data_IF_293127542503
#
_entry.id   IF_293127542503
#
_cell.length_a   1.000
_cell.length_b   1.000
_cell.length_c   1.000
_cell.angle_alpha   90.00
_cell.angle_beta   90.00
_cell.angle_gamma   90.00
#
_symmetry.space_group_name_H-M   'P 1'
#
loop_
_entity.id
_entity.type
_entity.pdbx_description
1 polymer ?
#
# COMPACT_ATOMS: atom_id res chain seq x y z
N UNK A 1 11.41 19.66 -34.45
CA UNK A 1 10.88 21.08 -34.39
C UNK A 1 9.44 20.61 -33.61
N UNK A 2 9.55 21.13 -32.15
CA UNK A 2 8.76 21.22 -31.15
C UNK A 2 7.76 21.56 -31.75
N UNK A 3 6.09 21.33 -31.93
CA UNK A 3 4.91 21.99 -31.90
C UNK A 3 5.22 23.73 -30.90
N UNK A 4 4.66 24.47 -31.34
CA UNK A 4 4.45 25.94 -30.55
C UNK A 4 3.30 25.79 -29.88
N UNK A 5 3.75 25.37 -28.49
CA UNK A 5 2.10 25.09 -27.91
C UNK A 5 1.48 26.45 -27.45
N UNK A 6 0.29 26.16 -28.27
CA UNK A 6 -0.72 27.23 -28.07
C UNK A 6 -1.36 27.12 -26.45
N UNK A 7 -1.19 26.29 -25.79
CA UNK A 7 -1.75 26.34 -24.18
C UNK A 7 -0.81 27.42 -23.14
N UNK A 8 -1.01 28.35 -23.16
CA UNK A 8 -0.28 29.88 -22.63
C UNK A 8 -1.56 29.34 -21.48
N UNK A 9 -1.82 28.87 -19.93
CA UNK A 9 -2.97 29.08 -19.14
C UNK A 9 -2.57 30.44 -18.41
N UNK A 10 -3.34 31.71 -18.98
CA UNK A 10 -3.21 32.84 -18.19
C UNK A 10 -3.94 32.04 -16.98
N UNK A 11 -3.23 32.10 -15.25
CA UNK A 11 -3.96 31.83 -14.43
C UNK A 11 -4.19 33.49 -13.77
N UNK A 12 -4.88 33.45 -13.29
CA UNK A 12 -5.51 34.81 -13.08
C UNK A 12 -4.85 34.97 -11.31
N UNK A 13 -4.51 36.09 -10.58
CA UNK A 13 -3.81 36.11 -9.35
C UNK A 13 -4.50 35.09 -8.53
N UNK A 14 -5.82 34.88 -8.70
CA UNK A 14 -6.38 34.07 -7.62
C UNK A 14 -6.34 33.04 -7.25
N UNK A 15 -6.09 32.54 -9.31
CA UNK A 15 -5.66 30.98 -8.94
C UNK A 15 -3.82 30.69 -8.95
N UNK A 16 -3.13 31.07 -9.24
CA UNK A 16 -1.83 31.18 -8.88
C UNK A 16 -1.49 31.32 -7.05
N UNK A 17 -2.68 32.24 -6.41
CA UNK A 17 -1.94 31.99 -5.01
C UNK A 17 -2.79 30.47 -4.69
N UNK A 18 -3.91 30.18 -5.07
CA UNK A 18 -4.25 28.54 -4.82
C UNK A 18 -3.52 27.44 -5.06
N UNK A 19 -2.94 27.65 -6.25
CA UNK A 19 -1.98 26.46 -6.11
C UNK A 19 -0.92 27.13 -5.66
N UNK A 20 -0.43 27.58 -5.83
CA UNK A 20 0.93 27.81 -4.31
C UNK A 20 0.70 27.43 -3.16
N UNK A 21 -0.21 28.13 -2.96
CA UNK A 21 -1.06 27.43 -1.36
C UNK A 21 -0.70 25.81 -1.65
N UNK A 22 -1.59 25.44 -2.50
CA UNK A 22 -1.71 23.66 -2.57
C UNK A 22 0.05 22.59 -2.80
N UNK A 23 0.77 23.77 -3.52
CA UNK A 23 2.24 22.88 -3.87
C UNK A 23 2.63 23.52 -1.98
N UNK A 24 2.95 24.43 -1.48
CA UNK A 24 3.19 24.56 0.09
C UNK A 24 2.60 23.73 0.89
N UNK A 25 1.18 23.21 0.81
CA UNK A 25 1.16 22.81 2.31
C UNK A 25 0.62 20.87 1.75
N UNK A 26 1.27 20.37 0.24
CA UNK A 26 1.50 19.16 -0.37
C UNK A 26 2.79 18.99 -0.24
N UNK A 27 3.98 19.52 -0.27
CA UNK A 27 5.49 19.26 -0.29
C UNK A 27 5.72 19.44 1.65
N UNK A 28 4.86 19.79 2.14
CA UNK A 28 4.95 19.67 3.93
C UNK A 28 3.79 19.11 4.30
N UNK A 29 4.02 17.70 3.93
CA UNK A 29 3.57 16.80 4.90
C UNK A 29 4.39 16.80 6.61
N UNK A 30 4.01 17.13 7.45
CA UNK A 30 4.92 16.79 8.73
C UNK A 30 5.61 15.78 8.78
N UNK A 31 6.66 15.63 8.84
CA UNK A 31 7.51 13.90 8.96
C UNK A 31 7.81 14.09 10.21
N UNK A 32 6.59 13.24 11.36
CA UNK A 32 6.88 13.14 12.42
C UNK A 32 5.70 13.83 13.52
N UNK A 33 5.13 13.58 13.75
CA UNK A 33 3.75 13.47 15.02
C UNK A 33 4.62 14.75 15.76
N UNK A 34 5.03 16.06 15.96
CA UNK A 34 4.56 17.30 17.24
C UNK A 34 4.17 18.43 16.28
N UNK A 35 3.15 18.53 17.15
CA UNK A 35 2.35 19.74 17.57
C UNK A 35 3.51 21.06 17.76
N UNK A 36 4.02 21.46 16.85
CA UNK A 36 5.18 22.50 16.96
C UNK A 36 4.14 23.69 16.86
N UNK A 37 3.79 24.44 18.58
CA UNK A 37 3.67 25.42 18.68
C UNK A 37 4.85 26.28 18.08
N UNK A 38 4.03 27.32 17.28
CA UNK A 38 4.93 28.25 16.25
C UNK A 38 3.88 29.63 16.74
N UNK A 39 5.09 30.03 18.16
CA UNK A 39 5.28 30.50 19.19
C UNK A 39 5.09 32.36 18.56
N UNK A 40 4.92 32.66 17.21
CA UNK A 40 4.88 34.24 16.61
C UNK A 40 3.21 34.39 15.83
N UNK A 41 2.72 35.18 15.88
CA UNK A 41 1.37 35.22 15.75
C UNK A 41 0.55 33.77 16.38
N UNK A 42 -0.22 34.01 17.27
CA UNK A 42 -1.78 33.52 17.83
C UNK A 42 -2.60 33.07 16.52
N UNK A 43 -2.53 33.70 15.35
CA UNK A 43 -3.65 33.47 14.39
C UNK A 43 -3.44 31.62 14.12
N UNK A 44 -4.31 30.99 15.05
CA UNK A 44 -4.79 29.93 14.23
C UNK A 44 -5.65 29.91 12.94
N UNK A 45 -5.63 29.37 12.12
CA UNK A 45 -5.80 28.43 10.95
C UNK A 45 -7.66 28.36 11.06
N UNK A 46 -7.99 29.75 10.72
CA UNK A 46 -9.72 29.71 11.18
C UNK A 46 -10.60 29.20 9.88
N UNK A 47 -10.61 27.79 9.78
CA UNK A 47 -11.38 27.13 9.22
C UNK A 47 -12.61 27.50 8.46
N UNK A 48 -13.36 27.88 9.92
CA UNK A 48 -14.49 28.25 9.26
C UNK A 48 -14.71 29.87 8.28
N UNK A 49 -13.62 30.90 8.52
CA UNK A 49 -13.37 31.66 7.82
C UNK A 49 -12.40 31.36 6.36
N UNK A 50 -12.12 29.71 5.81
CA UNK A 50 -11.87 29.38 4.69
C UNK A 50 -12.95 29.08 4.15
N UNK A 51 -13.99 28.10 4.73
CA UNK A 51 -15.14 27.56 3.97
C UNK A 51 -16.12 28.34 3.43
N UNK A 52 -16.06 30.09 4.44
CA UNK A 52 -16.84 30.99 4.00
C UNK A 52 -16.21 31.36 2.23
N UNK A 53 -14.98 31.50 2.32
CA UNK A 53 -14.16 31.77 1.35
C UNK A 53 -14.69 30.75 -0.12
N UNK A 54 -14.68 29.85 0.19
CA UNK A 54 -15.06 28.51 -0.25
C UNK A 54 -16.15 28.65 -1.19
N UNK A 55 -17.50 28.60 -0.31
CA UNK A 55 -18.94 28.76 -0.52
C UNK A 55 -19.06 29.92 -1.49
N UNK A 56 -19.04 30.83 -1.07
CA UNK A 56 -19.26 32.39 -2.11
C UNK A 56 -18.66 32.17 -3.34
N UNK A 57 -17.78 31.73 -3.91
CA UNK A 57 -16.88 31.03 -5.18
C UNK A 57 -17.81 29.94 -5.85
N UNK A 58 -18.57 29.01 -5.13
CA UNK A 58 -18.66 28.01 -5.76
C UNK A 58 -20.23 28.09 -6.46
N UNK A 59 -21.07 28.89 -5.99
CA UNK A 59 -22.10 29.16 -6.89
C UNK A 59 -22.24 29.92 -8.29
N UNK A 60 -20.68 30.56 -8.68
CA UNK A 60 -20.57 31.35 -9.71
C UNK A 60 -20.29 30.10 -10.76
N UNK A 61 -19.15 28.85 -10.20
CA UNK A 61 -19.30 27.91 -11.03
C UNK A 61 -20.25 26.81 -11.52
N UNK A 62 -21.60 26.63 -10.52
CA UNK A 62 -22.61 26.04 -10.56
C UNK A 62 -23.49 26.54 -11.91
N UNK A 63 -23.41 28.31 -12.04
CA UNK A 63 -24.39 28.72 -13.09
C UNK A 63 -23.43 28.99 -14.49
N UNK A 64 -22.06 28.17 -14.83
CA UNK A 64 -21.49 28.20 -15.97
C UNK A 64 -21.32 26.58 -16.22
N UNK A 65 -22.29 25.49 -15.25
CA UNK A 65 -22.14 24.28 -15.44
C UNK A 65 -23.80 23.96 -16.24
N UNK A 66 -24.17 24.70 -16.35
CA UNK A 66 -25.65 24.18 -16.62
C UNK A 66 -26.17 24.74 -18.04
N UNK A 67 -25.62 25.32 -18.51
CA UNK A 67 -25.27 25.80 -19.76
C UNK A 67 -24.80 24.86 -20.98
N UNK A 68 -24.10 24.14 -20.81
CA UNK A 68 -24.06 22.93 -22.22
C UNK A 68 -24.38 21.61 -21.71
N UNK A 69 -25.94 21.66 -21.77
CA UNK A 69 -26.48 20.12 -21.81
C UNK A 69 -26.60 19.94 -23.92
N UNK A 70 -25.62 18.87 -24.36
CA UNK A 70 -25.89 18.26 -25.07
C UNK A 70 -26.72 17.55 -25.42
N UNK A 71 -27.35 17.41 -26.91
CA UNK A 71 -29.05 16.80 -26.43
C UNK A 71 -28.79 14.99 -26.85
N UNK A 72 -29.61 14.62 -26.33
CA UNK A 72 -29.47 13.31 -26.62
C UNK A 72 -30.45 12.25 -27.23
N UNK A 73 -29.43 12.13 -28.58
CA UNK A 73 -30.16 11.89 -30.09
C UNK A 73 -30.22 9.87 -29.72
N UNK A 74 -31.28 9.30 -30.04
CA UNK A 74 -31.03 7.91 -30.02
C UNK A 74 -30.90 7.33 -31.26
N UNK A 75 -29.87 6.52 -30.63
CA UNK A 75 -28.96 5.86 -31.40
C UNK A 75 -29.41 4.27 -31.37
N UNK A 76 -29.50 4.12 -32.57
CA UNK A 76 -29.85 2.48 -32.99
C UNK A 76 -29.13 1.73 -32.09
N UNK A 77 -29.68 -0.11 -31.54
CA UNK A 77 -29.05 -1.00 -31.47
C UNK A 77 -28.12 -1.57 -32.43
N UNK A 78 -27.51 -2.38 -32.77
CA UNK A 78 -26.44 -2.98 -33.01
C UNK A 78 -26.18 -4.22 -32.48
N UNK A 79 -26.75 -5.56 -32.94
CA UNK A 79 -25.92 -6.96 -32.51
C UNK A 79 -25.43 -7.19 -31.13
N UNK A 80 -25.98 -8.73 -30.70
CA UNK A 80 -25.36 -9.60 -29.10
C UNK A 80 -23.73 -9.29 -29.71
N UNK A 81 -23.54 -8.63 -28.54
CA UNK A 81 -21.69 -8.27 -28.24
C UNK A 81 -21.72 -9.90 -27.03
N UNK A 82 -20.70 -10.30 -27.90
CA UNK A 82 -19.94 -11.73 -27.18
C UNK A 82 -18.92 -11.00 -26.08
N UNK A 83 -19.63 -11.55 -25.30
CA UNK A 83 -19.02 -11.70 -23.93
C UNK A 83 -17.37 -11.74 -23.81
N UNK A 84 -16.66 -10.94 -24.51
CA UNK A 84 -15.20 -11.80 -24.72
C UNK A 84 -14.61 -10.78 -23.13
N UNK A 85 -14.39 -12.15 -22.47
CA UNK A 85 -13.58 -12.50 -20.79
C UNK A 85 -12.73 -11.04 -20.63
N UNK A 86 -13.00 -10.29 -19.70
CA UNK A 86 -12.10 -8.84 -19.50
C UNK A 86 -10.52 -9.35 -19.77
N UNK A 87 -9.68 -8.62 -20.17
CA UNK A 87 -7.92 -8.99 -20.58
C UNK A 87 -7.69 -9.49 -18.82
N UNK A 88 -7.56 -10.60 -18.91
CA UNK A 88 -6.82 -10.76 -17.61
C UNK A 88 -6.10 -9.84 -16.59
N UNK A 89 -5.63 -9.65 -17.16
CA UNK A 89 -4.26 -8.72 -16.36
C UNK A 89 -5.00 -6.89 -15.77
N UNK A 90 -6.87 -7.08 -15.89
CA UNK A 90 -7.54 -6.47 -15.23
C UNK A 90 -7.91 -6.28 -13.78
N UNK A 91 -7.34 -7.64 -13.29
CA UNK A 91 -8.06 -8.64 -12.45
C UNK A 91 -7.34 -7.82 -11.05
N UNK A 92 -7.41 -6.84 -9.94
CA UNK A 92 -6.42 -6.46 -8.98
C UNK A 92 -6.13 -7.85 -8.71
N UNK A 93 -4.86 -8.03 -7.83
CA UNK A 93 -4.12 -9.16 -7.12
C UNK A 93 -4.59 -8.88 -5.75
N UNK A 94 -5.32 -10.05 -5.30
CA UNK A 94 -5.78 -10.41 -4.05
C UNK A 94 -4.71 -11.13 -3.40
N UNK A 95 -4.13 -10.68 -2.07
CA UNK A 95 -3.28 -12.29 -1.40
C UNK A 95 -4.25 -12.93 -0.48
N UNK A 96 -4.29 -13.92 -0.72
CA UNK A 96 -4.95 -14.60 0.23
C UNK A 96 -4.60 -14.32 1.51
N UNK A 97 -5.56 -13.87 2.73
CA UNK A 97 -4.91 -13.76 4.10
C UNK A 97 -5.18 -14.62 5.20
N UNK A 98 -5.28 -15.95 4.75
CA UNK A 98 -5.37 -17.28 5.21
C UNK A 98 -4.74 -18.31 4.06
N UNK A 99 -3.47 -19.32 4.32
CA UNK A 99 -2.80 -20.33 3.58
C UNK A 99 -3.51 -21.54 4.59
N UNK A 100 -3.39 -22.45 3.58
CA UNK A 100 -3.69 -24.00 3.64
C UNK A 100 -2.51 -24.19 4.69
N UNK A 101 -1.58 -24.06 4.16
CA UNK A 101 -0.19 -24.84 4.06
C UNK A 101 1.32 -23.35 3.81
N UNK A 102 2.27 -23.94 4.26
CA UNK A 102 3.40 -22.96 3.80
C UNK A 102 3.44 -23.13 2.10
N UNK A 103 3.05 -24.73 1.52
CA UNK A 103 3.49 -24.83 0.23
C UNK A 103 2.48 -23.52 -0.57
N UNK A 104 0.98 -23.51 0.05
CA UNK A 104 0.21 -22.70 -0.72
C UNK A 104 0.67 -21.28 -0.55
N UNK A 105 1.40 -20.40 0.47
CA UNK A 105 1.57 -19.51 0.58
C UNK A 105 3.01 -19.53 -0.20
N UNK A 106 4.09 -20.31 0.10
CA UNK A 106 5.10 -20.23 -1.49
C UNK A 106 4.63 -20.08 -2.50
N UNK A 107 3.78 -20.61 -2.85
CA UNK A 107 3.05 -20.98 -4.73
C UNK A 107 2.79 -19.14 -4.60
N UNK A 108 1.68 -18.54 -4.12
CA UNK A 108 1.16 -17.47 -4.35
C UNK A 108 1.73 -15.87 -4.05
N UNK A 109 3.63 -16.83 -3.68
CA UNK A 109 4.24 -15.46 -3.35
C UNK A 109 5.37 -15.47 -4.71
N UNK A 110 5.65 -16.80 -5.33
CA UNK A 110 5.78 -16.56 -6.87
C UNK A 110 5.31 -17.19 -7.24
N UNK A 111 4.38 -17.12 -7.43
CA UNK A 111 3.16 -17.13 -8.69
C UNK A 111 2.99 -18.58 -9.34
N UNK A 112 3.20 -19.37 -8.70
CA UNK A 112 3.34 -21.13 -8.85
C UNK A 112 2.00 -21.56 -8.92
N UNK A 113 1.58 -22.29 -9.73
CA UNK A 113 -0.09 -23.46 -9.59
C UNK A 113 -0.28 -23.56 -7.97
N UNK A 114 -1.00 -23.47 -8.08
CA UNK A 114 -2.44 -22.96 -8.22
C UNK A 114 -2.63 -21.86 -8.26
N UNK A 115 -1.62 -20.87 -7.71
CA UNK A 115 -1.81 -19.08 -7.96
C UNK A 115 -0.81 -18.79 -9.15
N UNK A 116 -0.99 -19.26 -10.36
CA UNK A 116 -0.31 -18.87 -11.42
C UNK A 116 -0.56 -17.15 -11.76
N UNK A 117 0.16 -16.72 -11.75
CA UNK A 117 0.31 -15.34 -11.74
C UNK A 117 1.22 -14.80 -12.54
N UNK A 118 0.42 -14.09 -14.33
CA UNK A 118 1.67 -14.02 -15.18
C UNK A 118 2.78 -12.62 -15.01
N UNK A 119 2.75 -12.33 -13.51
CA UNK A 119 4.06 -11.28 -13.08
C UNK A 119 4.87 -11.96 -12.13
N UNK A 120 4.50 -13.28 -12.06
CA UNK A 120 5.82 -13.64 -11.44
C UNK A 120 5.06 -13.65 -9.46
N UNK A 121 4.03 -13.86 -9.29
CA UNK A 121 3.47 -13.66 -8.11
C UNK A 121 3.62 -11.78 -6.47
N UNK A 122 3.91 -12.42 -5.87
CA UNK A 122 4.26 -11.19 -4.87
C UNK A 122 5.64 -10.69 -5.16
N UNK A 123 6.55 -11.93 -5.52
CA UNK A 123 7.91 -11.51 -5.78
C UNK A 123 8.18 -10.70 -7.38
N UNK A 124 7.01 -10.90 -8.27
CA UNK A 124 7.72 -10.29 -10.02
C UNK A 124 6.95 -9.13 -9.62
N UNK A 125 5.88 -8.93 -9.22
CA UNK A 125 5.42 -7.68 -8.60
C UNK A 125 6.01 -6.78 -8.49
N UNK A 126 6.52 -7.36 -6.68
CA UNK A 126 7.53 -6.52 -6.26
C UNK A 126 8.67 -5.97 -6.94
N UNK A 127 9.09 -6.20 -8.17
CA UNK A 127 10.27 -6.27 -9.13
C UNK A 127 9.58 -5.12 -9.81
N UNK A 128 8.14 -5.53 -10.72
CA UNK A 128 7.78 -4.77 -11.69
C UNK A 128 7.46 -3.35 -11.10
N UNK A 129 6.40 -3.08 -9.89
CA UNK A 129 5.52 -1.97 -9.54
C UNK A 129 6.29 -1.36 -8.28
N UNK A 130 7.12 -2.20 -7.77
CA UNK A 130 7.73 -1.69 -6.24
C UNK A 130 6.98 -1.87 -4.92
N UNK A 131 7.09 -1.27 -4.49
CA UNK A 131 6.10 -0.90 -3.18
C UNK A 131 4.98 -0.12 -2.99
N UNK A 132 4.49 0.65 -4.58
CA UNK A 132 3.11 1.31 -4.55
C UNK A 132 2.48 0.54 -4.77
N UNK A 133 2.26 -0.83 -5.31
CA UNK A 133 0.54 -1.49 -5.76
C UNK A 133 0.65 -2.60 -4.38
N UNK A 134 1.48 -2.75 -3.37
CA UNK A 134 1.23 -2.84 -2.03
C UNK A 134 0.35 -2.60 -1.37
N UNK A 135 -0.40 -1.20 -1.55
CA UNK A 135 -1.72 -0.46 -1.02
C UNK A 135 -2.85 -1.17 -1.11
N UNK A 136 -2.73 -2.42 -1.46
CA UNK A 136 -4.24 -3.05 -2.05
C UNK A 136 -4.11 -3.98 -1.25
N UNK A 137 -3.38 -4.21 -0.71
CA UNK A 137 -3.70 -5.61 0.68
C UNK A 137 -2.96 -4.98 1.65
N UNK A 138 -3.81 -6.05 2.66
CA UNK A 138 -3.32 -5.96 4.57
C UNK A 138 -1.83 -5.67 4.73
N UNK A 139 -1.22 -4.38 5.41
CA UNK A 139 0.22 -4.27 5.06
C UNK A 139 0.98 -5.57 6.24
N UNK A 140 -0.11 -5.96 7.25
CA UNK A 140 0.69 -6.75 8.62
C UNK A 140 1.03 -8.60 7.97
N UNK A 141 -0.20 -8.29 7.31
CA UNK A 141 -0.11 -10.10 6.21
C UNK A 141 1.07 -10.13 5.33
N UNK A 142 1.28 -9.33 4.75
CA UNK A 142 2.05 -9.29 3.86
C UNK A 142 3.58 -9.17 4.42
N UNK A 143 3.90 -8.15 6.11
CA UNK A 143 5.24 -7.98 6.19
C UNK A 143 4.82 -9.54 6.93
N UNK A 144 4.41 -10.36 7.43
CA UNK A 144 4.50 -11.43 8.05
C UNK A 144 4.81 -12.71 7.00
N UNK A 145 4.03 -12.68 6.08
CA UNK A 145 3.95 -14.02 5.05
C UNK A 145 6.01 -13.35 4.62
N UNK A 146 6.01 -12.05 3.92
CA UNK A 146 7.83 -11.99 3.54
C UNK A 146 8.42 -12.40 4.85
N UNK A 147 8.47 -12.44 6.30
CA UNK A 147 9.32 -12.91 6.73
C UNK A 147 9.62 -14.31 6.51
N UNK A 148 8.15 -15.10 6.39
CA UNK A 148 8.14 -16.35 6.26
C UNK A 148 8.92 -17.19 5.50
N UNK A 149 8.63 -16.04 4.06
CA UNK A 149 9.56 -16.87 2.90
C UNK A 149 10.69 -16.40 2.91
N UNK A 150 11.04 -15.43 3.56
CA UNK A 150 12.93 -14.84 4.35
C UNK A 150 13.35 -16.25 4.45
N UNK A 151 12.43 -17.26 6.15
CA UNK A 151 12.69 -18.37 6.72
C UNK A 151 13.00 -19.69 5.32
N UNK A 152 12.17 -19.31 4.62
CA UNK A 152 12.36 -20.27 3.37
C UNK A 152 13.36 -20.41 2.82
N UNK A 153 13.61 -19.31 2.37
CA UNK A 153 14.79 -19.00 1.47
C UNK A 153 16.51 -18.95 2.43
N UNK A 154 16.81 -18.59 3.57
CA UNK A 154 17.18 -19.02 4.29
C UNK A 154 17.96 -20.57 4.26
N UNK A 155 16.57 -21.19 4.70
CA UNK A 155 16.63 -22.78 4.49
C UNK A 155 17.39 -23.50 3.47
N UNK A 156 16.33 -22.88 2.30
CA UNK A 156 17.26 -23.21 0.95
C UNK A 156 18.83 -22.89 0.51
N UNK A 157 19.17 -21.76 1.30
CA UNK A 157 21.08 -21.20 0.81
C UNK A 157 21.80 -21.82 2.08
N UNK A 158 21.39 -22.35 3.20
CA UNK A 158 22.30 -22.70 4.53
C UNK A 158 21.98 -24.39 4.60
N UNK A 159 21.41 -24.64 3.62
CA UNK A 159 21.30 -26.81 3.77
C UNK A 159 21.56 -26.57 2.31
N UNK A 160 21.57 -25.94 0.80
CA UNK A 160 21.37 -26.57 -0.11
C UNK A 160 20.09 -27.26 -0.75
N UNK A 161 18.91 -26.66 -0.24
CA UNK A 161 18.17 -27.79 -0.21
C UNK A 161 16.86 -27.28 -1.25
N UNK A 162 15.97 -28.28 -1.93
CA UNK A 162 15.16 -27.51 -3.11
C UNK A 162 14.29 -26.93 -2.29
N UNK A 163 13.45 -25.84 -2.73
CA UNK A 163 12.32 -25.16 -1.88
C UNK A 163 10.98 -25.81 -1.61
N UNK A 164 11.02 -26.89 -2.45
CA UNK A 164 9.66 -28.07 -1.91
C UNK A 164 9.98 -28.90 -0.22
N UNK A 165 11.29 -29.11 -0.28
CA UNK A 165 12.28 -29.31 1.00
C UNK A 165 12.51 -28.70 2.39
N UNK A 166 12.37 -27.34 1.44
CA UNK A 166 12.63 -26.62 3.18
C UNK A 166 11.28 -25.66 3.10
N UNK A 167 10.32 -26.28 2.80
CA UNK A 167 8.84 -25.61 2.92
C UNK A 167 8.25 -27.12 3.51
N UNK A 168 8.18 -28.38 3.15
CA UNK A 168 7.95 -29.70 4.13
C UNK A 168 8.44 -29.69 5.17
N UNK A 169 9.70 -28.12 5.65
CA UNK A 169 10.84 -28.69 7.15
C UNK A 169 9.81 -27.71 7.96
N UNK A 170 9.00 -26.35 7.01
CA UNK A 170 8.40 -25.38 7.69
C UNK A 170 7.15 -25.82 7.89
N UNK A 171 6.54 -27.06 7.65
CA UNK A 171 5.03 -27.39 7.73
C UNK A 171 4.32 -27.81 8.51
N UNK A 172 5.33 -28.52 9.34
CA UNK A 172 4.98 -29.20 11.08
C UNK A 172 5.06 -27.47 12.28
N UNK A 173 5.97 -26.83 11.83
CA UNK A 173 5.60 -25.68 12.50
C UNK A 173 4.39 -24.97 12.24
N UNK A 174 3.90 -24.95 10.91
CA UNK A 174 2.71 -24.15 10.59
C UNK A 174 1.50 -24.49 11.02
N UNK A 175 1.63 -25.78 11.16
CA UNK A 175 0.16 -26.60 11.84
C UNK A 175 0.83 -26.17 13.37
N UNK A 176 1.54 -26.48 14.05
CA UNK A 176 1.78 -26.35 15.21
C UNK A 176 1.47 -24.98 15.76
N UNK A 177 1.54 -24.18 15.03
CA UNK A 177 1.29 -22.30 14.78
C UNK A 177 -0.12 -22.05 15.24
N UNK A 178 -1.02 -23.10 14.51
CA UNK A 178 -2.57 -23.48 14.34
C UNK A 178 -2.62 -22.30 13.01
N UNK A 179 -1.84 -22.67 12.27
CA UNK A 179 -1.56 -21.52 10.51
C UNK A 179 -1.63 -20.70 10.75
N UNK A 180 -1.83 -19.91 12.19
CA UNK A 180 -1.08 -18.11 11.77
C UNK A 180 -0.08 -17.55 12.04
N UNK A 181 0.05 -16.68 10.77
CA UNK A 181 1.22 -16.20 10.54
C UNK A 181 1.98 -15.55 11.52
N UNK A 182 1.60 -14.56 12.34
CA UNK A 182 1.93 -14.29 13.76
C UNK A 182 2.77 -15.20 14.67
N UNK A 183 2.26 -16.35 15.13
CA UNK A 183 2.18 -17.45 15.48
C UNK A 183 3.99 -18.28 14.93
N UNK A 184 3.48 -18.17 13.63
CA UNK A 184 4.54 -18.73 12.87
C UNK A 184 5.88 -18.33 12.81
N UNK A 185 5.62 -17.07 12.90
CA UNK A 185 6.39 -15.75 12.67
C UNK A 185 7.71 -15.71 14.17
N UNK A 186 6.64 -16.08 15.38
CA UNK A 186 7.15 -15.59 16.81
C UNK A 186 7.97 -17.29 17.00
N UNK A 187 7.44 -18.88 16.11
CA UNK A 187 8.07 -19.96 16.42
C UNK A 187 9.67 -20.15 15.41
N UNK A 188 9.54 -19.41 14.42
CA UNK A 188 10.46 -19.06 13.34
C UNK A 188 11.78 -17.99 14.09
N UNK A 189 11.35 -17.33 15.09
CA UNK A 189 12.35 -16.25 15.76
C UNK A 189 12.86 -17.56 17.16
N UNK A 190 11.90 -18.47 17.13
CA UNK A 190 12.83 -19.30 18.58
C UNK A 190 13.25 -20.24 18.23
N UNK A 191 13.05 -20.61 16.68
CA UNK A 191 14.24 -21.87 16.05
C UNK A 191 15.25 -21.49 15.63
N UNK A 192 15.40 -19.91 15.75
CA UNK A 192 16.96 -19.27 15.15
C UNK A 192 16.74 -19.13 13.85
N UNK A 193 15.72 -19.52 13.15
CA UNK A 193 15.45 -19.07 11.73
C UNK A 193 15.58 -17.35 11.30
N UNK A 194 15.26 -16.73 12.08
CA UNK A 194 14.95 -15.16 12.25
C UNK A 194 15.53 -14.59 13.08
N UNK A 195 16.11 -13.61 12.41
CA UNK A 195 17.03 -12.57 14.02
C UNK A 195 15.65 -11.96 15.01
N UNK A 196 15.60 -11.64 16.01
CA UNK A 196 14.46 -10.60 16.88
C UNK A 196 14.55 -9.40 16.91
N UNK A 197 14.00 -8.63 16.06
CA UNK A 197 13.48 -7.61 16.44
C UNK A 197 13.97 -6.91 16.99
N UNK A 198 14.86 -5.74 16.67
CA UNK A 198 15.11 -5.17 17.67
C UNK A 198 14.10 -3.94 18.33
N UNK A 199 13.70 -3.85 19.93
CA UNK A 199 12.95 -3.58 20.59
C UNK A 199 12.94 -1.67 19.57
N UNK A 200 11.56 -1.54 19.25
CA UNK A 200 10.97 -0.27 18.43
C UNK A 200 10.91 0.86 19.85
N UNK A 201 11.20 1.79 19.63
CA UNK A 201 10.33 3.44 20.31
C UNK A 201 10.48 3.12 21.95
N UNK A 202 9.44 2.82 22.83
CA UNK A 202 9.38 3.63 24.31
C UNK A 202 10.17 2.33 25.08
N UNK A 203 9.87 1.20 24.59
CA UNK A 203 10.46 -0.18 25.21
C UNK A 203 12.04 0.16 25.25
N UNK A 204 12.83 0.50 23.48
CA UNK A 204 14.34 0.95 23.81
C UNK A 204 14.19 1.62 25.04
N UNK A 205 13.64 2.96 25.12
CA UNK A 205 14.18 4.09 26.18
C UNK A 205 14.05 3.37 27.60
N UNK A 206 13.07 2.07 28.05
CA UNK A 206 13.11 1.88 28.87
C UNK A 206 13.77 0.69 29.43
N UNK A 207 14.51 -0.21 28.42
CA UNK A 207 15.43 -0.84 29.04
C UNK A 207 16.87 0.24 28.66
N UNK A 208 16.74 0.94 27.92
CA UNK A 208 18.15 1.81 28.47
C UNK A 208 17.89 2.22 29.50
N UNK A 209 17.08 2.92 29.85
CA UNK A 209 16.81 3.50 31.06
C UNK A 209 17.03 2.45 32.66
N UNK A 210 17.06 1.22 32.50
CA UNK A 210 17.83 0.34 33.61
C UNK A 210 16.60 -0.23 34.14
N UNK A 211 15.14 0.16 33.83
CA UNK A 211 13.85 0.13 33.92
C UNK A 211 13.70 -1.34 33.52
N UNK A 212 13.94 -1.98 34.49
CA UNK A 212 13.50 -3.94 34.56
C UNK A 212 12.12 -4.43 33.62
N UNK A 213 11.97 -4.44 32.64
CA UNK A 213 10.76 -5.14 31.57
C UNK A 213 10.63 -6.47 32.22
N UNK A 214 9.91 -6.95 33.29
CA UNK A 214 10.31 -8.29 33.59
C UNK A 214 8.94 -8.65 32.72
N UNK A 215 9.15 -9.84 32.27
CA UNK A 215 7.76 -10.26 31.09
C UNK A 215 6.54 -10.17 31.44
N UNK A 216 5.89 -9.86 30.39
CA UNK A 216 4.40 -9.64 30.10
C UNK A 216 4.24 -10.61 28.94
#
# INVERSE_FOLDING_TARGET
MYPLEAHKYHLTSTKVYRFMWYVAFREKKPTGGRKRRTESNNQYFDLAAYNAIICDGLEELSALMEASSPSTSPRCRPDQQINEDPPVDSRPFIMHPKHASIHNMYCEWHGISPFADPQGGVVGRNKTHGNKWRNEFNPNNYSRTSRIMNAVDYIISSDNLTWQNAVARLEPLYDRSGKSLSKMVELLVDEGLLTKGKPRGAKRKAIEAGIGVENI
#
